data_IF_172681769567
#
_entry.id   IF_172681769567
#
_cell.length_a   1.000
_cell.length_b   1.000
_cell.length_c   1.000
_cell.angle_alpha   90.00
_cell.angle_beta   90.00
_cell.angle_gamma   90.00
#
_symmetry.space_group_name_H-M   'P 1'
#
loop_
_entity.id
_entity.type
_entity.pdbx_description
1 polymer ?
#
# COMPACT_ATOMS: atom_id res chain seq x y z
N UNK A 1 1.30 12.42 -13.82
CA UNK A 1 1.65 12.79 -12.89
C UNK A 1 1.92 11.69 -11.79
N UNK A 2 3.45 11.73 -11.55
CA UNK A 2 3.57 10.17 -10.89
C UNK A 2 2.77 10.96 -9.53
N UNK A 3 2.33 10.04 -8.50
CA UNK A 3 1.95 9.83 -7.20
C UNK A 3 2.38 9.07 -6.31
N UNK A 4 3.26 9.52 -5.13
CA UNK A 4 4.20 8.51 -4.44
C UNK A 4 3.21 8.99 -2.96
N UNK A 5 3.32 7.83 -2.35
CA UNK A 5 2.89 7.92 -1.14
C UNK A 5 3.72 6.61 -0.05
N UNK A 6 4.09 6.97 1.20
CA UNK A 6 5.03 6.65 1.84
C UNK A 6 4.14 6.02 3.11
N UNK A 7 4.24 5.23 3.67
CA UNK A 7 4.25 4.16 4.98
C UNK A 7 4.77 3.32 6.00
N UNK A 8 5.22 3.37 6.60
CA UNK A 8 5.92 2.60 7.95
C UNK A 8 4.88 2.01 8.86
N UNK A 9 5.45 0.20 8.89
CA UNK A 9 4.77 -0.93 9.34
C UNK A 9 5.80 -1.49 10.32
N UNK A 10 5.11 -1.66 11.73
CA UNK A 10 5.47 -2.30 13.09
C UNK A 10 5.47 -3.63 12.89
N UNK A 11 5.96 -4.46 13.34
CA UNK A 11 5.88 -5.80 13.36
C UNK A 11 5.88 -7.01 12.57
N UNK A 12 5.87 -6.12 10.83
CA UNK A 12 6.18 -7.00 9.79
C UNK A 12 7.66 -6.94 9.31
N UNK A 13 7.60 -8.42 8.76
CA UNK A 13 8.90 -8.28 7.92
C UNK A 13 9.07 -7.98 6.39
N UNK A 14 10.14 -7.77 5.87
CA UNK A 14 9.98 -7.70 4.42
C UNK A 14 9.26 -8.84 3.76
N UNK A 15 9.89 -9.79 3.89
CA UNK A 15 9.14 -10.82 3.42
C UNK A 15 7.62 -11.08 3.45
N UNK A 16 7.39 -10.87 4.53
CA UNK A 16 6.04 -10.77 4.56
C UNK A 16 5.07 -9.86 3.66
N UNK A 17 6.00 -7.98 3.94
CA UNK A 17 5.46 -7.29 2.64
C UNK A 17 5.29 -7.57 1.15
N UNK A 18 6.53 -7.91 0.71
CA UNK A 18 6.81 -8.85 -0.82
C UNK A 18 5.80 -10.01 -0.88
N UNK A 19 5.46 -10.98 -0.09
CA UNK A 19 4.12 -11.58 0.18
C UNK A 19 3.09 -10.56 -0.19
N UNK A 20 2.90 -10.35 0.48
CA UNK A 20 1.52 -9.29 0.37
C UNK A 20 1.17 -8.43 -0.86
N UNK A 21 2.31 -7.74 -1.10
CA UNK A 21 1.73 -6.82 -2.38
C UNK A 21 2.35 -7.89 -3.94
N UNK A 22 2.64 -8.97 -3.58
CA UNK A 22 2.42 -10.01 -4.89
C UNK A 22 0.96 -10.57 -4.69
N UNK A 23 0.09 -10.55 -3.79
CA UNK A 23 -0.95 -10.59 -4.07
C UNK A 23 -2.08 -10.12 -4.08
N UNK A 24 -1.48 -8.66 -4.36
CA UNK A 24 -2.25 -7.52 -4.74
C UNK A 24 -1.35 -7.58 -6.25
N UNK A 25 -1.23 -8.38 -7.12
CA UNK A 25 -1.26 -8.46 -8.32
C UNK A 25 0.34 -7.69 -8.83
N UNK A 26 0.86 -7.46 -7.81
CA UNK A 26 3.04 -6.85 -7.72
C UNK A 26 3.49 -8.61 -8.27
N UNK A 27 4.91 -8.55 -8.99
CA UNK A 27 5.78 -9.03 -9.01
C UNK A 27 6.77 -8.50 -8.45
N UNK A 28 7.47 -9.11 -7.70
CA UNK A 28 9.38 -8.61 -7.29
C UNK A 28 10.01 -8.64 -8.29
N UNK A 29 10.93 -7.36 -8.66
CA UNK A 29 11.55 -7.52 -9.70
C UNK A 29 12.83 -6.99 -9.17
N UNK A 30 14.13 -7.62 -9.76
CA UNK A 30 15.72 -7.45 -9.40
C UNK A 30 15.97 -6.03 -9.18
N UNK A 31 16.35 -5.37 -8.46
CA UNK A 31 16.95 -3.88 -7.75
C UNK A 31 18.21 -4.23 -7.20
N UNK A 32 18.91 -2.55 -7.26
CA UNK A 32 20.45 -3.18 -6.65
C UNK A 32 20.51 -2.48 -5.36
N UNK A 33 19.51 -1.71 -5.00
CA UNK A 33 19.43 -0.96 -3.84
C UNK A 33 18.42 -1.30 -2.79
N UNK A 34 17.66 -1.31 -3.15
CA UNK A 34 15.98 -1.45 -2.55
C UNK A 34 15.30 -2.81 -2.95
N UNK A 35 14.59 -3.21 -2.20
CA UNK A 35 13.45 -4.42 -2.21
C UNK A 35 12.04 -3.89 -3.02
N UNK A 36 12.00 -4.28 -4.54
CA UNK A 36 11.15 -3.17 -5.37
C UNK A 36 10.02 -4.83 -5.76
N UNK A 37 8.81 -4.05 -5.90
CA UNK A 37 7.66 -4.87 -6.61
C UNK A 37 6.86 -3.65 -7.38
N UNK A 38 6.62 -4.68 -8.37
CA UNK A 38 6.21 -4.16 -9.62
C UNK A 38 4.65 -4.55 -10.07
N UNK A 39 3.94 -3.82 -9.86
CA UNK A 39 1.75 -4.05 -10.92
C UNK A 39 2.00 -3.56 -11.79
N UNK A 40 0.71 -3.68 -12.09
CA UNK A 40 0.32 -3.30 -13.81
C UNK A 40 0.70 -1.68 -13.55
N UNK A 41 0.00 -1.28 -12.72
CA UNK A 41 -0.07 0.16 -12.82
C UNK A 41 0.62 1.41 -11.66
N UNK A 42 1.31 0.57 -10.83
CA UNK A 42 2.32 0.56 -9.30
C UNK A 42 3.50 -0.12 -8.99
N UNK A 43 3.83 0.89 -8.49
CA UNK A 43 5.25 0.08 -8.00
C UNK A 43 5.38 0.55 -6.73
N UNK A 44 5.87 -0.49 -6.11
CA UNK A 44 6.36 -0.05 -4.26
C UNK A 44 7.91 -1.06 -4.02
N UNK A 45 8.58 0.28 -3.91
CA UNK A 45 9.82 0.15 -3.02
C UNK A 45 9.65 -0.41 -1.49
N UNK A 46 10.73 -1.08 -0.65
CA UNK A 46 10.56 -1.68 0.30
C UNK A 46 11.54 -1.52 1.09
N UNK A 47 11.86 -0.44 2.16
CA UNK A 47 13.28 -0.95 2.79
C UNK A 47 12.09 -1.41 4.33
N UNK A 48 13.68 -1.92 5.40
CA UNK A 48 13.35 -2.55 6.53
C UNK A 48 14.19 -1.80 7.76
N UNK A 49 14.09 -1.74 8.81
CA UNK A 49 15.36 -1.16 9.84
C UNK A 49 14.94 -1.70 11.16
N UNK A 50 15.42 -1.69 11.88
CA UNK A 50 15.16 -2.37 13.53
C UNK A 50 15.21 -1.31 14.29
N UNK A 51 14.15 -0.44 14.75
CA UNK A 51 13.86 0.47 15.73
C UNK A 51 13.69 0.28 16.89
N UNK A 52 13.87 1.08 17.80
CA UNK A 52 13.69 0.38 19.43
C UNK A 52 11.96 1.36 19.40
N UNK A 53 11.07 0.67 20.14
CA UNK A 53 9.89 1.39 20.92
C UNK A 53 9.41 0.45 22.06
N UNK A 54 10.79 1.51 23.17
CA UNK A 54 10.54 1.76 24.86
C UNK A 54 11.88 1.06 25.35
N UNK A 55 11.92 0.61 26.54
CA UNK A 55 13.60 0.76 27.29
C UNK A 55 14.08 -0.58 26.68
N UNK A 56 13.70 -1.86 26.31
CA UNK A 56 14.10 -2.99 25.56
C UNK A 56 13.64 -3.46 24.50
N UNK A 57 12.32 -3.15 24.25
CA UNK A 57 11.54 -3.94 23.03
C UNK A 57 12.33 -2.94 21.53
N UNK A 58 12.65 -4.05 20.59
CA UNK A 58 12.80 -3.45 19.34
C UNK A 58 12.22 -4.31 18.34
N UNK A 59 11.52 -3.66 17.08
CA UNK A 59 10.58 -4.21 16.77
C UNK A 59 11.73 -4.03 14.91
N UNK A 60 11.21 -4.51 14.10
CA UNK A 60 11.22 -4.55 12.59
C UNK A 60 9.76 -3.22 12.32
N UNK A 61 10.93 -2.13 11.72
CA UNK A 61 10.06 -1.45 10.54
C UNK A 61 10.36 -1.16 9.68
N UNK A 62 9.28 -1.89 8.43
CA UNK A 62 9.24 -1.78 7.41
C UNK A 62 8.48 -0.72 6.18
N UNK A 63 9.19 0.11 5.68
CA UNK A 63 8.76 1.47 5.21
C UNK A 63 8.24 0.67 3.51
N UNK A 64 7.33 1.21 2.87
CA UNK A 64 6.96 0.86 1.80
C UNK A 64 7.02 2.10 0.98
N UNK A 65 6.98 2.62 0.32
CA UNK A 65 7.24 3.78 -1.09
C UNK A 65 6.15 2.99 -2.14
N UNK A 66 5.02 3.67 -1.89
CA UNK A 66 3.82 3.52 -2.93
C UNK A 66 4.10 4.39 -4.11
N UNK A 67 4.26 4.32 -5.16
CA UNK A 67 4.11 5.26 -6.93
C UNK A 67 3.08 4.84 -7.49
N UNK A 68 2.74 5.58 -8.49
CA UNK A 68 1.81 5.45 -9.71
C UNK A 68 2.23 6.62 -10.42
N UNK A 69 2.19 5.97 -12.12
CA UNK A 69 2.36 6.99 -13.14
C UNK A 69 1.27 8.39 -13.53
N UNK A 70 0.09 7.86 -12.53
CA UNK A 70 -1.14 8.64 -12.62
C UNK A 70 -1.82 8.17 -13.54
N UNK A 71 -1.49 7.02 -14.28
CA UNK A 71 -2.80 6.23 -15.05
C UNK A 71 -3.05 5.40 -13.96
N UNK A 72 -4.79 6.16 -13.09
CA UNK A 72 -5.69 6.08 -12.45
C UNK A 72 -6.00 4.59 -12.96
N UNK A 73 -6.15 3.70 -12.46
CA UNK A 73 -7.00 2.69 -12.90
C UNK A 73 -8.53 3.24 -13.90
N UNK A 74 -8.29 2.99 -14.83
CA UNK A 74 -9.62 3.42 -15.39
C UNK A 74 -10.65 2.35 -15.27
N UNK A 75 -11.17 2.30 -14.35
CA UNK A 75 -12.11 1.31 -14.34
C UNK A 75 -13.31 1.77 -15.55
N UNK A 76 -13.35 1.42 -16.44
CA UNK A 76 -14.31 1.26 -17.58
C UNK A 76 -15.86 1.31 -16.73
N UNK A 77 -16.03 2.50 -16.35
CA UNK A 77 -17.05 2.29 -15.45
C UNK A 77 -18.37 2.78 -16.48
N UNK A 78 -19.20 1.71 -16.25
CA UNK A 78 -20.02 1.26 -17.22
C UNK A 78 -21.58 1.32 -16.10
N UNK A 79 -21.56 2.98 -16.38
CA UNK A 79 -22.76 3.22 -15.36
C UNK A 79 -23.55 2.66 -14.65
N UNK A 80 -24.20 2.44 -13.83
CA UNK A 80 -25.46 2.18 -13.20
C UNK A 80 -25.35 2.00 -11.97
N UNK A 81 -25.64 2.97 -10.90
CA UNK A 81 -26.42 2.68 -10.01
C UNK A 81 -26.96 4.07 -9.48
N UNK A 82 -28.47 4.26 -9.34
CA UNK A 82 -29.36 5.60 -8.84
C UNK A 82 -28.98 5.81 -7.73
N UNK A 83 -29.28 6.73 -6.91
CA UNK A 83 -29.66 7.53 -5.38
C UNK A 83 -29.74 6.80 -4.50
N UNK A 84 -29.25 7.12 -3.48
CA UNK A 84 -30.49 7.66 -1.73
C UNK A 84 -29.29 7.14 -0.64
N UNK A 85 -28.56 7.81 -0.21
CA UNK A 85 -28.86 8.65 1.44
C UNK A 85 -27.70 9.60 1.44
N UNK A 86 -28.72 10.43 2.30
CA UNK A 86 -27.49 11.83 3.05
C UNK A 86 -27.48 11.34 4.49
N UNK A 87 -25.66 11.01 5.10
CA UNK A 87 -25.20 11.83 6.22
C UNK A 87 -24.19 11.26 6.65
N UNK A 88 -22.85 12.20 6.19
CA UNK A 88 -21.45 12.32 6.83
C UNK A 88 -20.74 12.84 6.32
N UNK A 89 -20.31 14.31 6.60
CA UNK A 89 -18.83 14.61 5.93
C UNK A 89 -17.85 14.42 6.01
N UNK A 90 -17.23 13.30 5.03
CA UNK A 90 -16.33 12.46 4.59
C UNK A 90 -16.44 12.86 3.33
N UNK A 91 -15.23 13.46 2.94
CA UNK A 91 -14.38 14.13 1.66
C UNK A 91 -15.01 13.15 0.77
N UNK A 92 -15.62 13.65 -0.64
CA UNK A 92 -15.70 12.82 -2.16
C UNK A 92 -14.91 11.89 -2.40
N UNK A 93 -15.32 11.15 -2.16
CA UNK A 93 -15.55 9.88 -3.12
C UNK A 93 -15.49 10.05 -5.00
N UNK A 94 -13.50 9.61 -5.09
CA UNK A 94 -13.12 9.17 -6.24
C UNK A 94 -12.00 8.64 -5.31
N UNK A 95 -12.10 6.73 -5.13
CA UNK A 95 -11.23 6.01 -4.37
C UNK A 95 -9.75 6.16 -5.17
N UNK A 96 -9.00 7.00 -4.83
CA UNK A 96 -7.99 7.20 -5.50
C UNK A 96 -7.19 5.86 -5.66
N UNK A 97 -7.28 4.96 -6.70
CA UNK A 97 -6.88 3.71 -6.65
C UNK A 97 -5.52 3.47 -5.92
N UNK A 98 -4.26 4.23 -5.89
CA UNK A 98 -3.26 4.18 -5.21
C UNK A 98 -3.30 4.13 -3.57
N UNK A 99 -4.53 4.75 -3.20
CA UNK A 99 -4.69 5.45 -1.58
C UNK A 99 -5.54 3.73 -1.09
N UNK A 100 -6.08 3.34 -2.25
CA UNK A 100 -7.16 2.07 -1.67
C UNK A 100 -6.02 1.00 -2.01
N UNK A 101 -5.19 0.88 -3.07
CA UNK A 101 -3.96 -0.16 -2.98
C UNK A 101 -3.23 -0.37 -1.32
N UNK A 102 -2.86 1.07 -1.12
CA UNK A 102 -1.89 1.45 0.35
C UNK A 102 -3.05 0.88 1.31
N UNK A 103 -4.35 0.91 1.16
CA UNK A 103 -5.15 0.72 2.59
C UNK A 103 -5.35 -0.66 2.59
N UNK A 104 -5.33 -0.95 1.44
CA UNK A 104 -5.62 -3.33 1.05
C UNK A 104 -4.41 -3.67 1.98
N UNK A 105 -3.07 -3.01 1.63
CA UNK A 105 -1.71 -3.65 2.23
C UNK A 105 -2.11 -3.40 3.45
N UNK A 106 -2.25 -1.96 4.38
CA UNK A 106 -2.15 -1.72 5.58
C UNK A 106 -2.80 -2.68 6.42
N UNK A 107 -4.43 -3.08 6.00
CA UNK A 107 -5.31 -3.90 6.49
C UNK A 107 -4.87 -5.43 6.85
N UNK A 108 -4.26 -5.74 5.37
CA UNK A 108 -3.75 -7.09 5.25
C UNK A 108 -2.23 -7.16 6.51
N UNK A 109 -1.12 -6.16 6.71
CA UNK A 109 -0.51 -5.89 7.52
C UNK A 109 -0.72 -5.58 9.00
N UNK A 110 -1.65 -4.94 9.23
CA UNK A 110 -2.17 -5.29 10.74
C UNK A 110 -2.68 -6.16 11.14
N UNK A 111 -3.80 -7.33 10.40
CA UNK A 111 -3.87 -8.38 10.58
C UNK A 111 -3.31 -9.56 10.90
N UNK A 112 -1.96 -9.58 10.41
CA UNK A 112 -0.51 -10.32 10.81
C UNK A 112 0.24 -9.97 11.97
N UNK A 113 0.53 -8.92 12.46
CA UNK A 113 1.06 -8.27 13.36
C UNK A 113 0.53 -8.46 15.07
N UNK A 114 -0.70 -9.27 15.05
CA UNK A 114 -1.80 -9.21 15.97
C UNK A 114 -0.94 -10.63 16.56
#
# INVERSE_FOLDING_TARGET
MTRRIERSFRGISERLAIRYLTNLGGTQVESTDDTVVKGDWWRAAISSESVSIGPTLTLTEVTVVFESDGKGHETDDDGDRSETNANTATTTTTTDPLEALVEDFAQKAMRAGG
#
